data_IF_358362757232
#
_entry.id   IF_358362757232
#
_cell.length_a   1.000
_cell.length_b   1.000
_cell.length_c   1.000
_cell.angle_alpha   90.00
_cell.angle_beta   90.00
_cell.angle_gamma   90.00
#
_symmetry.space_group_name_H-M   'P 1'
#
loop_
_entity.id
_entity.type
_entity.pdbx_description
1 polymer ?
#
# COMPACT_ATOMS: atom_id res chain seq x y z
N UNK A 1 -0.85 -8.13 3.54
CA UNK A 1 -0.64 -8.75 4.77
C UNK A 1 0.53 -9.62 5.00
N UNK A 2 1.72 -9.84 5.39
CA UNK A 2 2.99 -10.44 6.18
C UNK A 2 2.26 -12.25 5.72
N UNK A 3 3.21 -12.98 5.44
CA UNK A 3 2.61 -14.19 5.41
C UNK A 3 3.81 -15.21 6.38
N UNK A 4 3.26 -16.32 6.60
CA UNK A 4 4.59 -17.58 7.24
C UNK A 4 4.57 -18.10 5.68
N UNK A 5 5.51 -18.86 6.18
CA UNK A 5 5.97 -20.25 4.92
C UNK A 5 5.88 -21.52 5.62
N UNK A 6 5.05 -22.42 5.20
CA UNK A 6 4.45 -23.66 5.42
C UNK A 6 6.58 -24.68 5.76
N UNK A 7 6.32 -25.91 5.47
CA UNK A 7 7.71 -26.82 5.56
C UNK A 7 8.24 -26.79 4.08
N UNK A 8 9.06 -25.86 3.88
CA UNK A 8 9.67 -25.37 2.52
C UNK A 8 10.55 -26.59 2.21
N UNK A 9 11.19 -27.14 2.90
CA UNK A 9 12.34 -28.58 1.84
C UNK A 9 11.55 -29.58 0.99
N UNK A 10 10.12 -29.86 1.22
CA UNK A 10 9.69 -31.03 0.68
C UNK A 10 9.19 -30.65 -1.01
N UNK A 11 8.36 -29.45 -1.06
CA UNK A 11 7.97 -29.03 -2.18
C UNK A 11 8.47 -27.99 -2.78
N UNK A 12 9.97 -27.05 -2.44
CA UNK A 12 10.14 -26.43 -2.99
C UNK A 12 11.71 -25.70 -2.35
N UNK A 13 12.56 -27.40 -3.10
CA UNK A 13 13.64 -27.21 -2.10
C UNK A 13 14.86 -26.26 -2.48
N UNK A 14 14.58 -25.97 -3.83
CA UNK A 14 15.69 -24.83 -4.26
C UNK A 14 15.27 -23.53 -3.83
N UNK A 15 13.98 -23.22 -3.35
CA UNK A 15 13.76 -21.87 -2.34
C UNK A 15 14.11 -21.99 -1.05
N UNK A 16 14.00 -23.28 -0.30
CA UNK A 16 14.29 -23.52 1.08
C UNK A 16 16.01 -23.66 0.99
N UNK A 17 17.00 -23.75 0.22
CA UNK A 17 18.54 -23.58 0.06
C UNK A 17 18.96 -22.40 0.05
N UNK A 18 18.30 -21.47 -1.09
CA UNK A 18 18.27 -20.18 -1.14
C UNK A 18 17.85 -19.11 0.32
N UNK A 19 16.78 -19.29 0.19
CA UNK A 19 16.22 -18.53 1.81
C UNK A 19 17.08 -18.96 2.74
N UNK A 20 17.78 -20.38 3.19
CA UNK A 20 18.79 -20.54 4.08
C UNK A 20 19.95 -19.81 3.91
N UNK A 21 20.59 -19.62 2.49
CA UNK A 21 21.58 -19.57 2.16
C UNK A 21 21.73 -18.12 1.81
N UNK A 22 20.94 -17.70 2.26
CA UNK A 22 20.73 -15.77 2.01
C UNK A 22 21.02 -15.44 3.84
N UNK A 23 20.39 -16.73 4.73
CA UNK A 23 20.08 -16.20 6.18
C UNK A 23 18.94 -15.91 6.63
N UNK A 24 17.72 -15.99 5.67
CA UNK A 24 16.10 -14.99 5.08
C UNK A 24 15.71 -16.14 6.37
N UNK A 25 15.63 -17.06 6.79
CA UNK A 25 15.05 -17.63 7.45
C UNK A 25 13.74 -17.32 8.43
N UNK A 26 14.56 -16.27 9.05
CA UNK A 26 13.23 -15.64 10.13
C UNK A 26 12.42 -15.01 9.18
N UNK A 27 12.16 -14.80 8.24
CA UNK A 27 11.54 -14.02 7.36
C UNK A 27 9.96 -14.48 6.75
N UNK A 28 10.57 -16.17 6.75
CA UNK A 28 8.96 -16.86 6.79
C UNK A 28 8.17 -17.55 8.19
N UNK A 29 8.84 -16.64 9.11
CA UNK A 29 8.55 -17.58 10.34
C UNK A 29 7.94 -16.37 11.32
N UNK A 30 9.03 -15.27 11.50
CA UNK A 30 8.45 -13.98 12.44
C UNK A 30 6.87 -13.46 12.63
N UNK A 31 6.21 -13.38 11.21
CA UNK A 31 4.98 -12.94 10.74
C UNK A 31 3.94 -13.77 11.74
N UNK A 32 3.77 -12.41 12.88
CA UNK A 32 2.86 -12.89 14.16
C UNK A 32 1.43 -11.59 14.14
N UNK A 33 0.34 -11.91 14.68
CA UNK A 33 -0.53 -10.95 14.93
C UNK A 33 0.02 -9.55 14.90
N UNK A 34 -0.75 -8.15 14.32
CA UNK A 34 -0.09 -7.08 14.09
C UNK A 34 -0.86 -6.41 14.64
N UNK A 35 -0.79 -5.00 15.20
CA UNK A 35 -1.19 -4.15 16.10
C UNK A 35 -1.70 -3.39 15.37
N UNK A 36 -2.97 -2.79 14.52
CA UNK A 36 -3.06 -2.20 13.26
C UNK A 36 -3.14 -0.82 14.07
N UNK A 37 -3.74 -0.64 14.90
CA UNK A 37 -3.53 0.64 16.14
C UNK A 37 -1.95 1.77 16.04
N UNK A 38 -1.55 0.50 16.49
CA UNK A 38 0.16 0.97 16.43
C UNK A 38 0.79 0.88 15.17
N UNK A 39 0.53 0.69 14.05
CA UNK A 39 0.56 0.35 13.01
C UNK A 39 0.60 1.69 12.39
N UNK A 40 -0.77 2.05 12.10
CA UNK A 40 -1.49 3.43 11.99
C UNK A 40 -0.61 4.76 12.06
N UNK A 41 -0.61 4.71 13.68
CA UNK A 41 -0.07 5.30 14.10
C UNK A 41 1.30 5.67 13.63
N UNK A 42 2.47 4.60 13.49
CA UNK A 42 3.56 4.78 13.02
C UNK A 42 3.78 5.23 11.68
N UNK A 43 2.76 4.79 10.76
CA UNK A 43 3.00 4.94 9.47
C UNK A 43 2.62 6.65 9.51
N UNK A 44 1.73 6.92 10.43
CA UNK A 44 1.32 8.56 9.95
C UNK A 44 2.33 9.45 10.88
N UNK A 45 2.77 9.26 11.71
CA UNK A 45 4.39 9.81 12.58
C UNK A 45 5.84 9.04 11.18
N UNK A 46 5.40 8.58 10.50
CA UNK A 46 6.85 8.13 9.90
C UNK A 46 6.94 9.06 8.61
N UNK A 47 5.68 9.67 8.31
CA UNK A 47 5.82 10.59 7.12
C UNK A 47 6.88 11.50 7.11
N UNK A 48 7.85 11.82 6.31
CA UNK A 48 8.36 12.94 6.15
C UNK A 48 7.13 14.40 5.58
N UNK A 49 7.78 15.48 6.74
CA UNK A 49 7.26 16.40 6.53
C UNK A 49 8.37 17.76 6.19
N UNK A 50 8.10 18.16 4.79
CA UNK A 50 9.51 18.53 4.66
C UNK A 50 10.84 18.25 4.06
N UNK A 51 11.95 19.54 4.23
CA UNK A 51 13.55 18.93 3.39
C UNK A 51 14.54 18.87 4.35
N UNK A 52 13.64 18.16 5.48
CA UNK A 52 14.77 17.95 6.62
C UNK A 52 15.58 16.58 6.05
N UNK A 53 16.75 16.56 6.42
CA UNK A 53 18.20 15.72 6.11
C UNK A 53 17.84 14.37 6.18
N UNK A 54 17.74 13.26 5.06
CA UNK A 54 17.52 12.05 4.73
C UNK A 54 16.97 11.04 5.55
N UNK A 55 18.06 10.88 6.82
CA UNK A 55 18.24 9.87 7.27
C UNK A 55 17.91 9.41 8.45
N UNK A 56 16.59 9.79 8.89
CA UNK A 56 15.97 9.06 9.90
C UNK A 56 15.10 8.34 9.81
N UNK A 57 15.57 6.56 9.59
CA UNK A 57 14.50 5.55 9.82
C UNK A 57 14.21 5.53 11.10
N UNK A 58 12.86 6.56 11.94
CA UNK A 58 12.57 6.34 12.68
C UNK A 58 10.90 7.14 12.58
N UNK A 59 10.26 6.50 13.12
CA UNK A 59 8.90 7.06 13.66
C UNK A 59 8.15 7.16 14.87
N UNK A 60 7.61 7.62 14.96
CA UNK A 60 7.04 8.14 16.31
C UNK A 60 5.81 6.97 17.02
N UNK A 61 5.28 6.24 17.80
CA UNK A 61 4.18 6.01 18.56
C UNK A 61 3.95 6.04 19.92
N UNK A 62 2.69 6.50 20.45
CA UNK A 62 2.86 6.89 21.81
C UNK A 62 3.62 7.18 22.85
N UNK A 63 4.27 8.08 22.10
CA UNK A 63 5.41 9.35 22.40
C UNK A 63 6.78 8.30 22.29
N UNK A 64 7.35 7.03 21.56
CA UNK A 64 7.90 6.14 22.04
C UNK A 64 8.62 6.71 20.29
N UNK A 65 10.35 6.87 20.24
CA UNK A 65 11.08 6.45 18.96
C UNK A 65 11.03 5.20 18.81
N UNK A 66 10.52 5.21 16.80
CA UNK A 66 10.18 3.90 16.86
C UNK A 66 11.60 3.71 15.75
N UNK A 67 12.99 3.18 15.94
CA UNK A 67 13.76 2.54 14.68
C UNK A 67 13.28 1.37 14.11
N UNK A 68 13.91 1.71 12.59
CA UNK A 68 13.42 1.55 11.79
C UNK A 68 15.02 0.91 10.73
N UNK A 69 16.05 1.53 11.24
CA UNK A 69 16.84 1.56 10.43
C UNK A 69 17.49 0.26 10.31
N UNK A 70 18.16 0.40 9.02
CA UNK A 70 18.39 -0.74 8.76
C UNK A 70 19.37 -1.97 9.99
N UNK A 71 19.93 -1.59 10.32
CA UNK A 71 20.78 -2.27 11.46
C UNK A 71 19.72 -2.82 12.36
N UNK A 72 18.60 -2.39 12.83
CA UNK A 72 17.57 -2.72 13.62
C UNK A 72 16.76 -3.62 13.22
N UNK A 73 16.91 -3.78 11.72
CA UNK A 73 15.94 -4.78 10.78
C UNK A 73 16.53 -6.10 11.01
N UNK A 74 17.61 -5.54 10.32
CA UNK A 74 18.74 -7.24 10.82
C UNK A 74 18.94 -7.72 11.47
N UNK A 75 19.21 -6.84 12.83
CA UNK A 75 19.07 -7.31 13.74
C UNK A 75 17.82 -8.35 14.49
N UNK A 76 17.05 -7.76 14.15
CA UNK A 76 15.15 -8.19 14.94
C UNK A 76 15.14 -9.32 13.35
N UNK A 77 15.79 -9.68 12.10
CA UNK A 77 15.35 -10.53 11.38
C UNK A 77 16.64 -11.69 11.74
N UNK A 78 18.15 -11.30 12.66
CA UNK A 78 19.22 -12.12 12.76
C UNK A 78 19.80 -12.55 11.78
N UNK A 79 19.69 -11.19 10.68
CA UNK A 79 20.50 -11.47 9.58
C UNK A 79 21.97 -10.70 9.77
N UNK A 80 23.16 -11.36 9.59
CA UNK A 80 24.39 -10.68 9.60
C UNK A 80 24.70 -10.02 7.83
N UNK A 81 24.84 -8.58 8.52
CA UNK A 81 25.29 -7.58 7.38
C UNK A 81 26.81 -7.17 7.65
N UNK A 82 27.66 -8.00 6.86
CA UNK A 82 28.98 -7.45 6.93
C UNK A 82 29.42 -6.97 5.83
N UNK A 83 28.52 -6.97 5.10
CA UNK A 83 29.25 -6.84 3.48
C UNK A 83 29.45 -5.28 3.04
N UNK A 84 30.54 -4.79 2.21
CA UNK A 84 30.80 -3.43 2.15
C UNK A 84 29.84 -3.29 0.79
N UNK A 85 29.06 -3.79 0.36
CA UNK A 85 28.38 -3.55 -0.93
C UNK A 85 27.25 -4.30 -1.11
N UNK A 86 25.85 -3.81 -1.06
CA UNK A 86 24.71 -4.44 -1.40
C UNK A 86 24.47 -4.85 -3.20
N UNK A 87 24.35 -6.17 -3.67
CA UNK A 87 24.10 -6.25 -5.07
C UNK A 87 23.13 -5.69 -5.05
N UNK A 88 22.11 -5.93 -4.66
CA UNK A 88 20.78 -5.39 -5.16
C UNK A 88 20.64 -3.85 -5.36
N UNK A 89 21.79 -3.45 -4.50
CA UNK A 89 21.71 -1.56 -4.93
C UNK A 89 22.91 -1.59 -5.95
N UNK A 90 23.70 -2.37 -5.93
CA UNK A 90 24.53 -2.22 -7.74
C UNK A 90 23.48 -2.24 -8.72
N UNK A 91 22.80 -3.45 -8.84
CA UNK A 91 22.03 -3.94 -10.06
C UNK A 91 21.55 -2.32 -10.35
N UNK A 92 20.76 -1.87 -9.63
CA UNK A 92 19.59 -0.70 -9.31
C UNK A 92 20.68 0.66 -9.67
N UNK A 93 21.81 0.66 -9.77
CA UNK A 93 22.26 2.22 -10.16
C UNK A 93 23.63 1.38 -11.37
N UNK A 94 24.44 0.68 -11.38
CA UNK A 94 25.09 0.11 -12.61
C UNK A 94 24.16 -0.11 -13.60
N UNK A 95 23.25 -0.99 -13.37
CA UNK A 95 22.50 -2.05 -13.87
C UNK A 95 23.11 -3.16 -13.72
N UNK A 96 22.57 -4.20 -14.78
CA UNK A 96 23.16 -6.12 -15.01
C UNK A 96 23.21 -6.19 -16.39
N UNK A 97 23.45 -7.81 -16.40
CA UNK A 97 23.19 -8.26 -17.22
C UNK A 97 22.06 -9.02 -17.37
N UNK A 98 20.57 -7.70 -18.30
CA UNK A 98 19.08 -8.49 -18.12
C UNK A 98 19.11 -9.47 -19.09
N UNK A 99 20.34 -9.99 -19.73
CA UNK A 99 20.65 -11.30 -20.41
C UNK A 99 20.36 -12.55 -19.47
N UNK A 100 21.11 -12.64 -18.88
CA UNK A 100 21.00 -13.37 -17.37
C UNK A 100 20.12 -13.58 -16.19
N UNK A 101 19.41 -12.12 -16.14
CA UNK A 101 18.36 -11.83 -15.41
C UNK A 101 16.98 -12.51 -16.17
N UNK A 102 16.88 -12.76 -17.37
CA UNK A 102 15.83 -12.98 -17.90
C UNK A 102 15.99 -15.03 -17.83
N UNK A 103 16.80 -14.96 -18.52
CA UNK A 103 17.44 -16.30 -17.96
C UNK A 103 17.05 -17.01 -16.50
N UNK A 104 17.39 -16.04 -16.03
CA UNK A 104 17.02 -16.88 -14.69
C UNK A 104 15.80 -17.07 -14.00
N UNK A 105 15.19 -15.71 -14.41
CA UNK A 105 13.70 -15.32 -13.75
C UNK A 105 12.70 -15.79 -15.09
N UNK A 106 12.77 -16.34 -15.85
CA UNK A 106 11.74 -16.28 -17.20
C UNK A 106 11.84 -17.39 -17.51
N UNK A 107 10.39 -18.06 -18.27
CA UNK A 107 10.76 -19.57 -18.84
C UNK A 107 10.91 -19.47 -20.17
N UNK A 108 11.41 -20.57 -21.09
CA UNK A 108 11.74 -20.09 -22.60
C UNK A 108 10.83 -19.31 -23.33
N UNK A 109 11.35 -18.14 -23.69
CA UNK A 109 10.14 -17.11 -24.71
C UNK A 109 10.05 -16.23 -24.14
N UNK A 110 9.96 -16.02 -22.38
CA UNK A 110 9.41 -15.00 -21.14
C UNK A 110 10.98 -13.90 -21.63
N UNK A 111 10.14 -12.94 -21.43
CA UNK A 111 10.96 -11.64 -21.40
C UNK A 111 11.01 -10.34 -21.17
N UNK A 112 11.66 -9.17 -20.30
CA UNK A 112 10.87 -8.13 -20.18
C UNK A 112 10.41 -7.40 -21.02
N UNK A 113 9.26 -7.10 -20.97
CA UNK A 113 8.90 -5.80 -21.39
C UNK A 113 10.11 -4.31 -21.55
N UNK A 114 9.87 -3.54 -22.68
CA UNK A 114 10.82 -2.77 -23.08
C UNK A 114 10.06 -1.69 -23.51
N UNK A 115 10.23 -0.52 -23.12
CA UNK A 115 9.50 0.77 -23.54
C UNK A 115 9.67 1.47 -24.61
N UNK A 116 9.05 2.48 -25.65
CA UNK A 116 9.56 3.07 -26.83
C UNK A 116 11.26 3.26 -26.80
N UNK A 117 11.70 3.31 -25.70
CA UNK A 117 13.10 4.04 -26.02
C UNK A 117 13.97 2.64 -25.66
N UNK A 118 13.78 1.39 -25.67
CA UNK A 118 14.58 0.00 -25.56
C UNK A 118 14.60 -0.17 -24.53
N UNK A 119 14.26 0.53 -23.04
CA UNK A 119 14.68 0.23 -21.32
C UNK A 119 13.36 -0.91 -20.96
N UNK A 120 14.23 -1.42 -20.65
CA UNK A 120 13.38 -2.62 -19.29
C UNK A 120 12.56 -2.23 -18.42
N UNK A 121 11.44 -2.65 -18.19
CA UNK A 121 10.68 -1.80 -17.71
C UNK A 121 9.58 -3.29 -16.19
N UNK A 122 9.20 -3.88 -17.05
CA UNK A 122 8.86 -5.17 -16.07
C UNK A 122 8.48 -6.42 -16.57
N UNK A 123 8.64 -7.57 -16.17
CA UNK A 123 8.22 -8.80 -16.70
C UNK A 123 6.69 -9.69 -16.35
N UNK A 124 6.13 -9.96 -17.10
CA UNK A 124 4.64 -10.61 -16.88
C UNK A 124 5.03 -11.93 -15.87
N UNK A 125 3.83 -11.97 -15.00
CA UNK A 125 4.20 -12.98 -13.98
C UNK A 125 3.74 -14.68 -14.96
N UNK A 126 3.06 -14.28 -16.47
CA UNK A 126 3.05 -15.25 -16.86
C UNK A 126 4.03 -16.00 -17.40
N UNK A 127 5.10 -15.28 -17.61
CA UNK A 127 6.89 -15.28 -18.40
C UNK A 127 7.43 -15.39 -17.39
N UNK A 128 7.21 -16.00 -15.98
CA UNK A 128 8.38 -16.00 -14.83
C UNK A 128 8.17 -17.43 -14.45
N UNK A 129 9.33 -18.36 -14.46
CA UNK A 129 9.81 -19.91 -13.46
C UNK A 129 8.85 -19.92 -12.65
N UNK A 130 8.47 -21.07 -12.48
CA UNK A 130 7.61 -21.46 -11.10
C UNK A 130 8.42 -21.17 -9.78
N UNK A 131 9.71 -21.23 -9.53
CA UNK A 131 10.67 -20.69 -8.88
C UNK A 131 10.41 -19.46 -8.65
N UNK A 132 10.60 -18.26 -9.22
CA UNK A 132 10.51 -16.77 -9.51
C UNK A 132 9.53 -16.56 -8.98
N UNK A 133 8.14 -17.44 -9.42
CA UNK A 133 6.96 -16.95 -9.10
C UNK A 133 6.09 -16.96 -7.80
N UNK A 134 7.13 -18.60 -7.20
CA UNK A 134 7.06 -18.53 -5.76
C UNK A 134 7.90 -17.31 -4.38
N UNK A 135 9.04 -17.16 -5.29
CA UNK A 135 9.84 -15.77 -4.68
C UNK A 135 8.90 -14.71 -4.59
N UNK A 136 8.66 -14.61 -6.06
CA UNK A 136 7.40 -13.33 -6.52
C UNK A 136 6.39 -13.16 -4.64
N UNK A 137 5.94 -14.23 -4.95
CA UNK A 137 5.03 -14.54 -3.53
C UNK A 137 5.38 -14.02 -2.58
N UNK A 138 6.53 -14.81 -2.06
CA UNK A 138 7.20 -14.53 -0.89
C UNK A 138 7.58 -12.81 -0.76
N UNK A 139 8.11 -12.49 -1.83
CA UNK A 139 9.07 -11.10 -1.37
C UNK A 139 7.63 -9.99 -1.30
N UNK A 140 6.69 -10.34 -2.44
CA UNK A 140 5.12 -9.21 -2.06
C UNK A 140 4.57 -9.59 -0.95
N UNK A 141 5.01 -10.45 -0.25
CA UNK A 141 4.10 -10.82 0.97
C UNK A 141 5.06 -9.96 2.09
N UNK A 142 6.56 -10.53 2.43
CA UNK A 142 7.41 -10.18 3.58
C UNK A 142 8.21 -9.24 3.28
N UNK A 143 8.67 -9.00 2.19
CA UNK A 143 9.77 -7.86 1.74
C UNK A 143 9.61 -6.32 1.21
N UNK A 144 8.91 -7.11 0.10
CA UNK A 144 8.04 -5.26 -1.07
C UNK A 144 6.36 -5.50 -0.85
N UNK A 145 6.03 -5.33 0.25
CA UNK A 145 4.83 -5.62 -0.02
C UNK A 145 4.04 -4.68 -1.45
N UNK A 146 2.75 -6.00 -1.95
CA UNK A 146 2.91 -5.18 -3.34
C UNK A 146 1.12 -5.30 -3.22
N UNK A 147 0.25 -4.54 -4.18
CA UNK A 147 -0.81 -4.90 -4.55
C UNK A 147 -1.17 -5.38 -5.95
N UNK A 148 -0.37 -5.50 -6.59
CA UNK A 148 -0.54 -5.52 -8.26
C UNK A 148 0.37 -6.96 -8.27
N UNK A 149 0.39 -8.07 -8.62
CA UNK A 149 0.53 -9.40 -8.54
C UNK A 149 0.44 -9.81 -10.41
N UNK A 150 -0.06 -9.12 -11.54
CA UNK A 150 0.17 -9.48 -12.88
C UNK A 150 1.37 -9.19 -13.70
N UNK A 151 2.16 -7.94 -13.55
CA UNK A 151 3.55 -7.72 -13.83
C UNK A 151 4.33 -7.60 -12.35
N UNK A 152 5.79 -7.53 -12.80
CA UNK A 152 6.58 -7.18 -11.66
C UNK A 152 7.78 -6.40 -12.23
N UNK A 153 8.10 -5.26 -11.64
CA UNK A 153 8.49 -3.74 -11.99
C UNK A 153 10.03 -4.28 -12.09
N UNK A 154 10.88 -3.66 -12.92
CA UNK A 154 12.34 -4.24 -12.53
C UNK A 154 13.05 -4.40 -11.25
N UNK A 155 12.46 -3.10 -10.33
CA UNK A 155 13.71 -3.24 -9.17
C UNK A 155 13.30 -4.57 -8.26
N UNK A 156 11.82 -4.84 -8.40
CA UNK A 156 11.33 -6.57 -7.68
C UNK A 156 11.78 -7.39 -8.64
N UNK A 157 12.07 -7.47 -10.02
CA UNK A 157 12.77 -8.31 -10.92
C UNK A 157 14.34 -8.56 -10.10
N UNK A 158 14.94 -7.88 -9.74
CA UNK A 158 15.88 -7.79 -9.52
C UNK A 158 16.46 -8.26 -7.98
N UNK A 159 15.56 -7.80 -7.19
CA UNK A 159 15.70 -8.19 -5.80
C UNK A 159 15.68 -10.06 -6.02
N UNK A 160 14.51 -10.60 -6.51
CA UNK A 160 14.11 -12.33 -7.07
C UNK A 160 15.48 -12.52 -7.35
N UNK A 161 16.23 -11.95 -8.85
CA UNK A 161 17.41 -12.36 -9.12
C UNK A 161 18.42 -12.61 -8.32
N UNK A 162 18.40 -11.77 -7.51
CA UNK A 162 19.70 -11.68 -6.24
C UNK A 162 19.39 -12.73 -5.15
N UNK A 163 17.96 -12.87 -4.91
CA UNK A 163 17.73 -13.68 -3.96
C UNK A 163 17.92 -15.47 -4.78
N UNK A 164 17.51 -15.59 -5.85
CA UNK A 164 17.45 -17.01 -6.77
C UNK A 164 19.09 -17.15 -6.79
N UNK A 165 19.89 -15.93 -7.13
CA UNK A 165 21.48 -16.29 -7.23
C UNK A 165 22.24 -16.34 -6.11
N UNK A 166 21.39 -16.14 -4.91
CA UNK A 166 22.11 -16.06 -3.21
C UNK A 166 23.14 -15.02 -3.45
N UNK A 167 22.85 -13.97 -4.32
CA UNK A 167 23.48 -12.65 -4.01
C UNK A 167 23.61 -12.06 -3.05
N UNK A 168 24.83 -11.32 -2.23
CA UNK A 168 24.62 -10.59 -1.24
C UNK A 168 23.35 -9.39 -1.25
N UNK A 169 22.63 -9.40 -0.14
CA UNK A 169 21.88 -8.53 -0.12
C UNK A 169 21.34 -7.43 1.64
N UNK A 170 21.66 -6.65 1.25
CA UNK A 170 21.43 -6.21 2.82
C UNK A 170 19.65 -6.50 2.78
N UNK A 171 19.07 -7.17 3.53
CA UNK A 171 17.77 -7.17 3.71
C UNK A 171 16.90 -5.58 4.21
N UNK A 172 17.50 -6.00 5.88
CA UNK A 172 17.33 -4.69 6.45
C UNK A 172 17.20 -3.68 5.74
N UNK A 173 18.62 -3.27 4.92
CA UNK A 173 18.27 -1.87 3.80
C UNK A 173 16.68 -2.03 3.14
N UNK A 174 16.58 -3.03 2.41
CA UNK A 174 15.79 -3.21 1.22
C UNK A 174 14.18 -2.55 2.03
N UNK A 175 13.82 -3.48 3.55
CA UNK A 175 12.43 -3.12 4.08
C UNK A 175 12.77 -1.91 4.68
N UNK A 176 13.89 -1.47 5.07
CA UNK A 176 13.75 0.04 5.46
C UNK A 176 13.32 0.76 4.44
N UNK A 177 14.28 0.81 3.24
CA UNK A 177 13.35 1.83 2.23
C UNK A 177 11.89 1.14 1.98
N UNK A 178 11.53 -0.05 1.85
CA UNK A 178 10.21 0.04 1.12
C UNK A 178 9.40 0.62 2.55
N UNK A 179 9.48 0.27 4.10
CA UNK A 179 8.63 0.55 4.94
C UNK A 179 8.80 2.69 4.98
N UNK A 180 9.97 3.35 4.03
CA UNK A 180 10.14 4.56 4.19
C UNK A 180 9.25 4.89 2.91
N UNK A 181 9.21 4.17 1.55
CA UNK A 181 8.62 4.51 0.80
C UNK A 181 6.90 4.13 1.28
N UNK A 182 6.42 3.47 1.82
CA UNK A 182 4.66 3.30 2.29
C UNK A 182 4.55 4.32 3.21
N UNK A 183 5.63 5.23 4.06
CA UNK A 183 5.17 6.03 4.83
C UNK A 183 4.65 7.28 3.77
N UNK A 184 5.69 7.66 3.01
CA UNK A 184 5.34 8.54 1.86
C UNK A 184 4.48 8.74 0.98
N UNK A 185 4.03 7.70 0.77
CA UNK A 185 2.93 7.31 -0.13
C UNK A 185 1.49 7.77 0.40
N UNK A 186 0.82 8.61 -0.67
CA UNK A 186 -0.20 9.52 -0.41
C UNK A 186 -1.47 8.83 -0.53
N UNK A 187 -1.44 7.35 -0.81
CA UNK A 187 -2.32 6.31 -1.07
C UNK A 187 -3.01 5.76 0.46
N UNK A 188 -4.20 6.34 0.66
CA UNK A 188 -4.84 5.92 2.04
C UNK A 188 -5.48 4.59 1.65
N UNK A 189 -5.58 4.20 0.81
CA UNK A 189 -6.48 2.70 0.85
C UNK A 189 -4.76 2.10 0.41
N UNK A 190 -3.60 2.13 0.70
CA UNK A 190 -2.46 1.07 0.28
C UNK A 190 -2.18 0.30 1.50
N UNK A 191 -2.08 -1.20 1.41
CA UNK A 191 -1.81 -1.99 2.88
C UNK A 191 -0.73 -1.43 3.58
N UNK A 192 -0.69 -1.59 4.75
CA UNK A 192 0.00 -1.36 5.51
C UNK A 192 1.13 -2.31 5.41
N UNK A 193 2.05 -2.13 5.07
CA UNK A 193 3.36 -2.54 4.66
C UNK A 193 3.53 -3.09 5.62
N UNK A 194 4.58 -4.56 6.31
CA UNK A 194 5.47 -4.68 7.47
C UNK A 194 4.69 -4.51 8.93
N UNK A 195 3.50 -5.04 9.08
CA UNK A 195 2.61 -4.92 10.36
C UNK A 195 2.92 -5.36 11.42
N UNK A 196 2.93 -7.00 11.14
CA UNK A 196 4.13 -7.66 12.05
C UNK A 196 5.47 -7.13 12.60
N UNK A 197 6.15 -6.96 11.57
CA UNK A 197 7.88 -6.27 11.77
C UNK A 197 7.56 -4.70 12.37
N UNK A 198 7.17 -3.71 12.46
CA UNK A 198 6.92 -2.45 13.14
C UNK A 198 5.99 -2.87 14.60
N UNK A 199 5.34 -3.86 14.63
CA UNK A 199 4.44 -4.38 15.93
C UNK A 199 5.73 -5.35 16.52
N UNK A 200 6.21 -5.54 16.21
CA UNK A 200 8.05 -5.81 16.64
C UNK A 200 8.92 -4.99 17.33
N UNK A 201 8.82 -4.15 16.10
CA UNK A 201 9.93 -2.72 16.69
C UNK A 201 9.26 -1.67 18.18
N UNK A 202 7.81 -1.83 17.49
CA UNK A 202 7.15 -1.16 19.30
C UNK A 202 7.25 -1.30 20.08
N UNK A 203 7.15 -3.00 20.38
CA UNK A 203 6.91 -4.19 21.19
C UNK A 203 8.94 -3.98 21.70
N UNK A 204 9.87 -3.94 20.99
CA UNK A 204 11.11 -3.89 21.40
C UNK A 204 11.30 -2.12 22.19
N UNK A 205 10.64 -0.90 21.96
CA UNK A 205 10.65 0.05 22.02
C UNK A 205 9.86 0.46 23.51
N UNK A 206 9.10 -0.66 24.01
CA UNK A 206 8.79 -0.73 25.05
C UNK A 206 7.72 0.02 24.60
N UNK A 207 6.57 0.30 23.70
CA UNK A 207 5.63 0.89 23.41
C UNK A 207 4.27 -0.70 23.77
N UNK A 208 3.29 0.03 24.72
CA UNK A 208 1.93 -0.89 24.74
C UNK A 208 1.68 -1.25 23.65
N UNK A 209 1.54 -2.70 23.40
CA UNK A 209 0.65 -3.45 21.61
C UNK A 209 -0.10 -4.75 21.85
N UNK A 210 -0.88 -4.37 23.97
CA UNK A 210 -1.39 -5.59 24.20
C UNK A 210 -2.94 -5.31 23.68
N UNK A 211 -3.39 -3.96 23.58
CA UNK A 211 -4.90 -3.83 23.50
C UNK A 211 -5.49 -4.10 21.52
N UNK A 212 -6.58 -4.38 21.91
CA UNK A 212 -6.93 -5.14 19.91
C UNK A 212 -7.04 -3.39 19.74
N UNK A 213 -7.41 -3.25 18.54
CA UNK A 213 -7.54 -4.97 17.36
C UNK A 213 -6.17 -5.49 16.82
N UNK A 214 -6.23 -6.75 16.53
CA UNK A 214 -5.00 -7.55 15.97
C UNK A 214 -5.60 -7.84 14.96
N UNK A 215 -4.93 -8.15 13.68
CA UNK A 215 -5.22 -8.56 12.45
C UNK A 215 -3.61 -9.36 12.13
N UNK A 216 -4.42 -10.78 11.61
CA UNK A 216 -3.22 -12.08 11.75
C UNK A 216 -2.86 -11.68 10.48
N UNK A 217 -1.58 -12.44 10.38
CA UNK A 217 -0.59 -12.34 8.72
C UNK A 217 -2.07 -13.33 8.08
N UNK A 218 -1.24 -13.15 6.43
CA UNK A 218 -2.38 -14.24 5.72
C UNK A 218 -2.00 -14.96 5.49
N UNK A 219 -2.84 -16.11 5.06
CA UNK A 219 -2.71 -17.64 4.43
C UNK A 219 -1.32 -17.71 4.46
N UNK A 220 -1.03 -18.73 4.73
CA UNK A 220 0.76 -19.31 5.08
C UNK A 220 0.98 -19.82 3.37
N UNK A 221 2.09 -19.47 3.01
CA UNK A 221 2.67 -19.82 1.48
C UNK A 221 2.70 -21.50 2.31
N UNK A 222 1.84 -22.30 1.65
CA UNK A 222 1.88 -23.52 2.28
C UNK A 222 1.90 -24.22 0.92
N UNK A 223 2.12 -26.24 1.03
CA UNK A 223 1.84 -27.01 0.09
C UNK A 223 0.46 -26.63 -0.76
N UNK A 224 -0.10 -26.66 -0.02
CA UNK A 224 -1.68 -26.21 -0.93
C UNK A 224 -1.82 -25.28 -1.77
N UNK A 225 -1.16 -24.50 -1.27
CA UNK A 225 -0.66 -22.74 -1.85
C UNK A 225 0.30 -23.65 -2.91
N UNK A 226 1.04 -24.09 -2.91
CA UNK A 226 2.23 -24.39 -4.17
C UNK A 226 1.41 -24.63 -5.33
N UNK A 227 0.65 -26.39 -4.48
CA UNK A 227 0.12 -27.24 -5.99
C UNK A 227 -1.15 -26.28 -6.28
N UNK A 228 -1.76 -25.15 -6.01
CA UNK A 228 -2.98 -24.67 -6.20
C UNK A 228 -2.24 -23.46 -7.13
N UNK A 229 -1.11 -23.14 -7.46
CA UNK A 229 -0.99 -22.05 -8.37
C UNK A 229 0.25 -22.49 -8.96
N UNK A 230 1.57 -23.26 -8.61
CA UNK A 230 1.81 -23.60 -8.83
C UNK A 230 2.57 -25.15 -9.50
N UNK A 231 2.05 -25.99 -8.72
CA UNK A 231 1.89 -27.46 -9.14
C UNK A 231 0.98 -27.94 -10.31
N UNK A 232 1.26 -27.76 -11.75
CA UNK A 232 0.94 -28.15 -12.91
C UNK A 232 2.16 -28.50 -13.92
N UNK A 233 2.70 -29.43 -13.64
CA UNK A 233 4.09 -30.06 -14.68
C UNK A 233 3.17 -31.88 -14.63
N UNK A 234 3.35 -31.87 -15.88
CA UNK A 234 3.05 -33.79 -16.77
C UNK A 234 1.86 -34.83 -16.48
N UNK A 235 0.82 -34.17 -17.11
CA UNK A 235 0.27 -35.03 -17.63
C UNK A 235 -0.23 -34.62 -18.80
N UNK A 236 -0.01 -34.85 -20.20
CA UNK A 236 -0.92 -34.26 -21.28
C UNK A 236 -1.92 -34.85 -21.19
N UNK A 237 -3.27 -34.03 -20.93
CA UNK A 237 -4.86 -34.27 -21.41
C UNK A 237 -5.36 -32.98 -22.43
N UNK A 238 -6.18 -33.29 -22.80
CA UNK A 238 -6.62 -33.18 -24.28
C UNK A 238 -7.86 -31.77 -23.41
N UNK A 239 -7.14 -30.40 -23.65
CA UNK A 239 -8.42 -29.65 -23.49
C UNK A 239 -9.77 -29.82 -23.99
N UNK A 240 -10.98 -29.72 -23.09
CA UNK A 240 -12.62 -30.11 -23.02
C UNK A 240 -12.54 -28.53 -23.73
N UNK A 241 -13.81 -29.03 -24.78
CA UNK A 241 -13.97 -27.60 -25.09
C UNK A 241 -14.60 -26.89 -24.56
N UNK A 242 -14.54 -25.34 -24.68
CA UNK A 242 -15.33 -24.51 -24.13
C UNK A 242 -16.76 -24.32 -24.59
N UNK A 243 -17.63 -24.27 -23.21
CA UNK A 243 -18.81 -24.68 -23.64
C UNK A 243 -19.63 -23.34 -24.08
N UNK A 244 -19.86 -22.74 -25.24
CA UNK A 244 -20.73 -21.74 -25.47
C UNK A 244 -21.71 -21.10 -24.98
N UNK A 245 -21.66 -19.90 -24.60
CA UNK A 245 -22.39 -19.13 -23.83
C UNK A 245 -23.79 -18.99 -24.01
N UNK A 246 -24.28 -19.68 -23.67
CA UNK A 246 -26.19 -19.95 -24.29
C UNK A 246 -26.88 -18.69 -24.28
N UNK A 247 -26.88 -18.14 -25.46
CA UNK A 247 -28.10 -16.75 -25.78
C UNK A 247 -29.47 -17.34 -25.30
N UNK A 248 -30.29 -16.74 -24.40
CA UNK A 248 -31.69 -16.54 -24.01
C UNK A 248 -32.31 -15.81 -23.65
N UNK A 249 -32.95 -15.00 -24.54
CA UNK A 249 -34.13 -14.77 -24.62
C UNK A 249 -34.66 -13.39 -24.08
N UNK A 250 -34.65 -12.06 -25.15
CA UNK A 250 -35.39 -10.95 -24.15
C UNK A 250 -36.83 -11.16 -24.05
N UNK A 251 -37.15 -10.81 -23.52
CA UNK A 251 -38.73 -10.23 -22.85
C UNK A 251 -38.15 -8.61 -22.32
N UNK A 252 -39.80 -8.23 -23.40
CA UNK A 252 -39.90 -6.56 -23.23
C UNK A 252 -40.71 -6.37 -21.86
N UNK A 253 -40.84 -5.27 -20.97
CA UNK A 253 -41.71 -4.56 -20.84
C UNK A 253 -41.11 -3.28 -20.67
N UNK A 254 -42.44 -2.54 -21.23
CA UNK A 254 -42.14 -0.45 -20.76
C UNK A 254 -42.94 -0.12 -19.99
N UNK A 255 -42.10 1.13 -18.98
CA UNK A 255 -42.89 2.00 -18.55
C UNK A 255 -42.22 3.54 -18.84
N UNK A 256 -42.79 4.49 -19.80
CA UNK A 256 -42.34 6.03 -19.82
C UNK A 256 -42.71 6.45 -18.41
N UNK A 257 -42.17 7.89 -18.06
CA UNK A 257 -41.94 8.96 -18.17
C UNK A 257 -41.23 9.71 -17.28
N UNK A 258 -40.25 10.38 -17.15
CA UNK A 258 -40.11 12.18 -17.22
C UNK A 258 -38.72 12.72 -17.08
N UNK A 259 -38.33 13.24 -18.08
CA UNK A 259 -37.22 14.49 -17.93
C UNK A 259 -37.74 15.42 -16.93
N UNK A 260 -37.13 15.67 -15.84
CA UNK A 260 -37.34 17.41 -15.70
C UNK A 260 -35.58 18.03 -15.79
N UNK A 261 -35.25 18.67 -16.49
CA UNK A 261 -34.14 19.51 -16.42
C UNK A 261 -34.38 20.80 -15.85
N UNK A 262 -33.38 21.27 -14.89
CA UNK A 262 -32.69 22.57 -14.25
C UNK A 262 -32.06 22.59 -14.63
N UNK A 263 -31.40 24.19 -14.98
CA UNK A 263 -29.71 24.41 -15.79
C UNK A 263 -28.49 24.24 -14.46
N UNK A 264 -27.22 23.75 -15.39
CA UNK A 264 -26.39 23.87 -14.00
C UNK A 264 -25.21 25.31 -13.99
N UNK A 265 -25.53 26.14 -14.45
CA UNK A 265 -25.21 27.27 -14.08
C UNK A 265 -24.88 28.33 -12.62
N UNK A 266 -26.17 28.32 -12.00
CA UNK A 266 -26.01 28.92 -10.78
C UNK A 266 -25.68 28.49 -9.74
N UNK A 267 -25.08 27.40 -9.26
CA UNK A 267 -24.51 26.48 -8.15
C UNK A 267 -23.44 26.54 -7.97
N UNK A 268 -22.48 26.74 -9.11
CA UNK A 268 -20.73 26.54 -9.28
C UNK A 268 -20.56 27.97 -8.70
N UNK A 269 -21.20 28.96 -8.98
CA UNK A 269 -20.10 30.17 -8.60
C UNK A 269 -20.33 30.40 -7.30
N UNK A 270 -21.53 30.02 -6.58
CA UNK A 270 -21.80 30.24 -5.46
C UNK A 270 -21.10 28.64 -4.49
N UNK A 271 -21.06 27.65 -5.33
CA UNK A 271 -19.80 26.55 -4.58
C UNK A 271 -18.52 26.84 -4.59
N UNK A 272 -18.06 27.53 -5.52
CA UNK A 272 -16.59 27.62 -5.87
C UNK A 272 -16.49 29.33 -4.76
N UNK A 273 -17.37 29.90 -4.62
CA UNK A 273 -17.26 31.39 -3.52
C UNK A 273 -17.34 30.61 -2.03
N UNK A 274 -17.37 29.78 -2.08
CA UNK A 274 -17.83 29.26 -0.17
C UNK A 274 -16.61 28.32 -0.31
N UNK A 275 -15.91 27.38 -0.91
CA UNK A 275 -14.67 26.83 -0.83
C UNK A 275 -13.86 28.26 -0.86
N UNK A 276 -13.81 28.75 -1.66
CA UNK A 276 -12.61 29.97 -1.80
C UNK A 276 -12.84 31.06 -0.34
N UNK A 277 -14.16 31.15 0.18
CA UNK A 277 -14.16 31.39 1.58
C UNK A 277 -13.65 30.66 2.65
N UNK A 278 -13.69 29.02 2.56
CA UNK A 278 -12.64 28.33 3.66
C UNK A 278 -11.71 28.10 3.43
N UNK A 279 -11.29 28.14 2.24
CA UNK A 279 -9.53 28.33 2.11
C UNK A 279 -8.71 29.30 2.63
N UNK A 280 -10.10 30.62 2.34
CA UNK A 280 -9.04 31.67 2.93
C UNK A 280 -9.34 31.78 4.48
N UNK A 281 -10.03 31.48 5.12
CA UNK A 281 -10.23 31.23 6.66
C UNK A 281 -9.19 30.11 7.06
N UNK A 282 -8.92 28.97 6.35
CA UNK A 282 -7.71 28.05 7.10
C UNK A 282 -6.48 28.92 6.54
N UNK A 283 -6.61 29.91 5.39
CA UNK A 283 -5.21 30.62 5.79
C UNK A 283 -5.16 31.28 6.16
N UNK A 284 -5.80 32.12 6.86
CA UNK A 284 -5.56 32.88 8.16
C UNK A 284 -5.91 32.30 9.99
N UNK A 285 -6.28 31.15 9.71
CA UNK A 285 -6.23 30.47 10.69
C UNK A 285 -4.53 30.09 11.24
N UNK A 286 -3.89 29.11 9.87
CA UNK A 286 -2.93 28.96 9.96
C UNK A 286 -2.03 30.09 9.93
N UNK A 287 -1.69 31.21 9.48
CA UNK A 287 -0.97 32.19 9.32
C UNK A 287 -0.97 32.62 11.08
N UNK A 288 -2.53 33.21 11.85
CA UNK A 288 -2.30 33.56 13.50
C UNK A 288 -1.65 32.34 14.07
N UNK A 289 -1.84 31.17 13.68
CA UNK A 289 -1.57 30.23 14.76
C UNK A 289 0.51 30.01 14.17
N UNK A 290 0.97 30.89 13.19
CA UNK A 290 2.71 30.51 12.12
C UNK A 290 3.08 31.85 13.32
N UNK A 291 2.42 33.11 13.42
CA UNK A 291 2.86 34.02 13.87
C UNK A 291 2.86 33.72 15.67
N UNK A 292 1.65 33.43 16.35
CA UNK A 292 2.13 33.14 17.56
C UNK A 292 3.03 32.03 18.31
N UNK A 293 3.59 30.80 17.15
CA UNK A 293 4.63 30.24 17.48
C UNK A 293 5.49 30.81 17.43
N UNK A 294 5.41 31.89 16.26
CA UNK A 294 6.86 32.23 16.01
C UNK A 294 7.38 33.53 17.27
N UNK A 295 6.27 34.43 17.79
CA UNK A 295 6.44 35.49 18.57
C UNK A 295 6.51 34.52 20.11
N UNK A 296 6.75 33.27 20.47
CA UNK A 296 6.74 32.53 21.42
C UNK A 296 8.42 32.11 21.63
N UNK A 297 9.35 32.80 20.14
CA UNK A 297 10.51 31.98 20.06
C UNK A 297 11.63 33.54 20.26
N UNK A 298 11.05 34.20 19.53
CA UNK A 298 12.20 35.74 18.82
C UNK A 298 11.83 36.95 19.97
N UNK A 299 10.89 36.74 20.82
CA UNK A 299 11.04 37.65 22.33
C UNK A 299 9.73 38.01 22.17
N UNK A 300 9.05 37.87 23.81
CA UNK A 300 7.87 37.99 24.35
C UNK A 300 6.80 38.91 23.77
N UNK A 301 5.81 38.70 22.89
CA UNK A 301 4.91 39.81 22.80
C UNK A 301 4.55 40.55 24.31
N UNK A 302 4.61 41.91 24.38
CA UNK A 302 3.88 42.79 25.38
C UNK A 302 2.40 42.10 25.71
N UNK A 303 1.69 41.36 24.70
CA UNK A 303 0.25 41.58 24.79
C UNK A 303 0.39 39.76 24.01
N UNK A 304 -0.45 39.38 25.31
CA UNK A 304 -0.54 37.74 25.06
C UNK A 304 -2.36 38.32 25.28
N UNK A 305 -2.94 37.13 23.96
CA UNK A 305 -4.19 37.27 23.87
C UNK A 305 -4.91 36.83 24.92
N UNK A 306 -5.91 37.19 25.38
CA UNK A 306 -7.23 36.28 25.96
C UNK A 306 -7.83 35.31 25.21
N UNK A 307 -8.55 33.94 25.66
CA UNK A 307 -8.81 33.09 24.97
C UNK A 307 -10.28 33.99 24.42
N UNK A 308 -10.79 35.11 24.73
CA UNK A 308 -12.00 35.88 24.37
C UNK A 308 -11.02 36.38 22.91
N UNK A 309 -10.27 37.40 22.84
CA UNK A 309 -9.72 37.86 21.69
C UNK A 309 -9.55 36.93 20.49
N UNK A 310 -8.99 35.40 21.00
CA UNK A 310 -8.70 34.74 20.26
C UNK A 310 -9.92 34.01 19.27
N UNK A 311 -11.44 34.03 19.76
CA UNK A 311 -12.14 33.47 19.86
C UNK A 311 -13.27 34.53 18.53
N UNK A 312 -12.70 35.81 19.17
CA UNK A 312 -13.24 36.80 18.60
C UNK A 312 -12.21 36.81 16.62
N UNK A 313 -11.67 36.58 16.85
CA UNK A 313 -10.04 36.81 15.67
C UNK A 313 -10.69 35.45 14.57
N UNK A 314 -10.83 34.15 14.91
CA UNK A 314 -11.14 33.27 14.57
C UNK A 314 -12.76 32.85 14.39
N UNK A 315 -13.79 33.43 15.01
CA UNK A 315 -15.36 33.31 14.57
C UNK A 315 -15.72 33.49 13.25
N UNK A 316 -16.46 32.75 12.63
CA UNK A 316 -17.39 32.82 11.52
C UNK A 316 -17.94 33.99 11.52
N UNK A 317 -17.67 34.51 10.09
CA UNK A 317 -18.80 36.10 9.90
C UNK A 317 -20.16 36.00 10.41
N UNK A 318 -20.78 34.62 10.53
CA UNK A 318 -22.67 34.66 10.73
C UNK A 318 -22.44 34.56 12.37
N UNK A 319 -21.96 34.19 13.17
CA UNK A 319 -21.94 34.31 14.79
C UNK A 319 -22.25 35.61 15.43
N UNK A 320 -22.45 36.51 14.62
CA UNK A 320 -22.35 37.99 15.42
C UNK A 320 -23.85 38.29 14.92
N UNK A 321 -24.99 38.44 15.98
CA UNK A 321 -26.24 38.91 15.78
C UNK A 321 -27.34 37.53 15.43
N UNK A 322 -28.44 37.36 16.40
CA UNK A 322 -29.68 37.61 16.81
C UNK A 322 -29.64 37.06 17.98
N UNK A 323 -29.58 37.42 19.23
CA UNK A 323 -30.35 37.53 20.51
C UNK A 323 -31.24 38.37 20.83
N UNK A 324 -32.53 36.93 20.94
CA UNK A 324 -33.67 37.26 21.93
C UNK A 324 -34.64 36.19 21.48
N UNK A 325 -34.32 35.45 22.95
CA UNK A 325 -35.75 34.79 23.46
C UNK A 325 -37.37 34.50 22.80
N UNK A 326 -36.99 32.99 22.61
CA UNK A 326 -38.25 32.28 23.67
C UNK A 326 -38.52 30.63 23.44
N UNK A 327 -37.89 29.91 24.50
CA UNK A 327 -38.68 28.89 25.26
C UNK A 327 -39.72 28.10 24.46
N UNK A 328 -39.09 26.63 24.31
CA UNK A 328 -40.29 25.42 23.93
C UNK A 328 -39.88 23.89 23.98
N UNK A 329 -40.27 23.62 25.12
CA UNK A 329 -39.87 22.30 25.36
C UNK A 329 -39.72 21.05 24.39
N UNK A 330 -38.91 19.58 24.80
CA UNK A 330 -39.54 18.44 24.49
C UNK A 330 -39.19 17.75 23.62
N UNK A 331 -38.38 17.06 24.17
CA UNK A 331 -37.68 15.57 24.06
C UNK A 331 -38.06 14.76 22.65
N UNK A 332 -37.20 14.33 22.20
CA UNK A 332 -37.31 12.71 22.17
C UNK A 332 -36.29 11.79 21.88
N UNK A 333 -35.83 10.64 22.72
CA UNK A 333 -34.79 9.74 22.30
C UNK A 333 -35.66 8.64 22.02
N UNK A 334 -34.68 8.27 20.91
CA UNK A 334 -35.08 6.95 20.08
C UNK A 334 -33.66 5.96 19.57
N UNK A 335 -32.76 5.64 19.85
CA UNK A 335 -32.30 4.04 20.46
C UNK A 335 -32.63 3.55 18.90
N UNK A 336 -31.79 3.18 18.20
CA UNK A 336 -31.92 2.09 16.87
C UNK A 336 -30.77 1.11 17.01
N UNK A 337 -31.23 -0.04 17.34
CA UNK A 337 -30.10 -1.28 17.41
C UNK A 337 -29.72 -1.66 16.31
N UNK A 338 -28.20 -2.26 16.75
CA UNK A 338 -27.87 -2.88 15.81
C UNK A 338 -28.25 -4.57 15.33
N UNK A 339 -28.83 -3.99 14.42
CA UNK A 339 -29.36 -5.85 13.75
C UNK A 339 -27.96 -6.20 12.51
N UNK A 340 -27.75 -7.20 13.75
CA UNK A 340 -26.59 -8.62 12.73
C UNK A 340 -27.19 -8.72 11.55
N UNK A 341 -26.83 -8.88 10.17
CA UNK A 341 -27.32 -9.70 9.27
C UNK A 341 -26.03 -9.79 8.13
N UNK A 342 -25.43 -11.06 8.17
CA UNK A 342 -24.40 -12.08 7.46
C UNK A 342 -23.88 -11.56 6.24
N UNK A 343 -22.45 -11.46 6.15
CA UNK A 343 -21.70 -11.08 5.53
C UNK A 343 -21.74 -12.71 4.49
N UNK A 344 -22.16 -12.57 3.38
CA UNK A 344 -22.06 -13.76 2.35
C UNK A 344 -20.52 -13.26 1.70
N UNK A 345 -19.25 -13.71 1.65
CA UNK A 345 -18.03 -13.09 0.55
C UNK A 345 -17.92 -13.92 0.21
N UNK A 346 -18.39 -13.32 -1.28
CA UNK A 346 -18.35 -14.07 -2.57
C UNK A 346 -17.47 -13.90 -3.06
N UNK A 347 -16.11 -14.40 -2.89
CA UNK A 347 -14.34 -14.20 -3.33
C UNK A 347 -14.58 -14.98 -5.17
N UNK A 348 -14.97 -13.64 -5.99
CA UNK A 348 -15.30 -13.66 -7.31
C UNK A 348 -13.99 -13.25 -7.95
N UNK A 349 -12.93 -12.97 -8.02
CA UNK A 349 -11.90 -12.36 -9.15
C UNK A 349 -12.75 -12.14 -10.72
N UNK A 350 -13.53 -10.63 -10.84
CA UNK A 350 -13.64 -10.39 -12.13
C UNK A 350 -12.62 -9.69 -13.06
N UNK A 351 -12.03 -10.18 -13.69
CA UNK A 351 -11.03 -9.91 -15.23
C UNK A 351 -12.20 -9.14 -15.30
N UNK A 352 -12.37 -7.86 -15.80
CA UNK A 352 -12.44 -7.29 -17.43
C UNK A 352 -11.82 -5.94 -17.17
N UNK A 353 -11.31 -5.30 -17.86
CA UNK A 353 -10.67 -3.77 -18.50
C UNK A 353 -10.44 -4.24 -19.50
N UNK A 354 -10.81 -4.66 -20.41
CA UNK A 354 -10.52 -4.50 -22.24
C UNK A 354 -10.28 -2.69 -22.61
N UNK A 355 -8.86 -2.21 -22.72
CA UNK A 355 -8.53 -1.38 -23.84
C UNK A 355 -8.79 -1.69 -25.22
N UNK A 356 -9.89 -1.20 -25.76
CA UNK A 356 -10.09 -1.05 -27.15
C UNK A 356 -9.56 0.19 -27.36
N UNK A 357 -8.22 0.03 -28.69
CA UNK A 357 -8.23 0.95 -29.12
C UNK A 357 -8.77 0.63 -30.78
N UNK A 358 -9.50 1.91 -30.85
CA UNK A 358 -9.48 2.32 -31.63
C UNK A 358 -9.02 2.52 -32.98
N UNK A 359 -8.93 1.65 -34.05
CA UNK A 359 -8.36 1.68 -35.39
C UNK A 359 -8.77 2.01 -35.97
N UNK A 360 -9.08 3.04 -36.62
CA UNK A 360 -9.65 3.86 -37.80
C UNK A 360 -9.20 3.86 -39.20
N UNK A 361 -9.69 2.28 -39.64
CA UNK A 361 -9.71 2.05 -41.41
C UNK A 361 -10.35 2.82 -42.14
N UNK A 362 -10.11 3.75 -43.11
CA UNK A 362 -10.77 4.30 -43.92
C UNK A 362 -10.49 3.69 -45.16
N UNK A 363 -11.21 2.59 -46.08
CA UNK A 363 -10.75 2.38 -47.11
C UNK A 363 -11.93 2.89 -48.22
N UNK A 364 -11.84 3.58 -48.82
CA UNK A 364 -12.64 4.33 -50.25
C UNK A 364 -11.74 3.86 -51.65
N UNK A 365 -12.19 3.21 -52.11
CA UNK A 365 -11.98 2.23 -53.76
C UNK A 365 -12.67 3.48 -55.07
N UNK A 366 -11.72 4.03 -55.15
CA UNK A 366 -11.67 3.93 -57.23
C UNK A 366 -10.47 4.49 -57.44
#
# INVERSE_FOLDING_TARGET
MERKVGMIPNFAPQFGEQLLGNDWGKLATYPTPANIAVVKEFYTNARKIGDYPAENYFGYVRGHAIRYDPDSINNFLDTVWAGEQCQFALCMEEGTDFDDVERVLSVPGGHFQRNRTGSVVNIRRTDLTPLAKYWMTFSHANIQPCSHVSDITLSRALLLYCAIRNLNVNIGQVIADEIRMCANTTNNKAPLGHSSLITHLCKIARVDTSAPPFERPGKAINEAYYRQYFGVEEAAQPVPPRRTRRERGQAQSQASAETHEAEPFQMRDMYMSLIGAQLQSIHRVQVATAEMIVGMYDTPPAHRWTMEEFHNVVAWPEDQVQGDKAEAAEASAMEMEEDNVDDDEDDAFEDAEDEEEEEDTDDSSD
#
